data_IF_800561195939
#
_entry.id   IF_800561195939
#
_cell.length_a   1.000
_cell.length_b   1.000
_cell.length_c   1.000
_cell.angle_alpha   90.00
_cell.angle_beta   90.00
_cell.angle_gamma   90.00
#
_symmetry.space_group_name_H-M   'P 1'
#
loop_
_entity.id
_entity.type
_entity.pdbx_description
1 polymer ?
#
# COMPACT_ATOMS: atom_id res chain seq x y z
N UNK A 1 -1.73 8.40 10.91
CA UNK A 1 -2.17 7.24 10.89
C UNK A 1 -3.61 6.73 10.93
N UNK A 2 -3.99 6.63 9.69
CA UNK A 2 -5.86 6.31 10.29
C UNK A 2 -6.09 5.57 11.39
N UNK A 3 -6.97 6.04 12.46
CA UNK A 3 -7.63 5.28 13.11
C UNK A 3 -9.18 5.13 12.39
N UNK A 4 -9.64 3.92 12.50
CA UNK A 4 -11.27 3.47 12.15
C UNK A 4 -11.52 3.36 13.75
N UNK A 5 -12.41 4.09 13.85
CA UNK A 5 -13.16 3.99 14.96
C UNK A 5 -12.44 4.29 16.32
N UNK A 6 -11.61 5.04 16.68
CA UNK A 6 -10.26 5.02 17.78
C UNK A 6 -9.56 3.25 17.77
N UNK A 7 -10.10 2.84 17.06
CA UNK A 7 -9.11 1.57 16.86
C UNK A 7 -7.82 1.21 15.84
N UNK A 8 -6.60 0.78 16.44
CA UNK A 8 -5.76 0.37 15.47
C UNK A 8 -6.55 -0.85 15.00
N UNK A 9 -6.89 -1.09 13.38
CA UNK A 9 -6.99 -2.00 12.29
C UNK A 9 -6.20 -3.01 12.71
N UNK A 10 -6.05 -3.80 13.76
CA UNK A 10 -5.16 -4.98 13.55
C UNK A 10 -5.39 -6.13 13.20
N UNK A 11 -5.00 -6.82 12.28
CA UNK A 11 -5.18 -8.37 11.67
C UNK A 11 -6.34 -8.37 10.89
N UNK A 12 -6.27 -7.05 9.97
CA UNK A 12 -7.36 -6.75 9.27
C UNK A 12 -6.17 -6.89 7.81
N UNK A 13 -6.71 -7.19 6.73
CA UNK A 13 -6.74 -7.77 5.37
C UNK A 13 -6.58 -5.77 4.68
N UNK A 14 -5.66 -5.23 4.04
CA UNK A 14 -5.91 -4.67 2.94
C UNK A 14 -5.60 -5.00 2.27
N UNK A 15 -5.86 -4.00 0.84
CA UNK A 15 -5.17 -4.32 -1.17
C UNK A 15 -5.19 -4.12 -1.28
N UNK A 16 -3.68 -3.48 -1.64
CA UNK A 16 -2.90 -2.34 -2.40
C UNK A 16 -2.84 -2.72 -3.70
N UNK A 17 -3.33 -1.91 -4.50
CA UNK A 17 -3.31 -1.66 -5.80
C UNK A 17 -2.09 -0.87 -6.52
N UNK A 18 -1.08 -1.49 -7.12
CA UNK A 18 0.09 -1.24 -7.77
C UNK A 18 0.66 -1.66 -8.57
N UNK A 19 0.69 -0.63 -9.79
CA UNK A 19 1.61 -1.25 -11.17
C UNK A 19 0.30 -2.47 -11.76
N UNK A 20 -0.92 -2.25 -11.80
CA UNK A 20 -1.89 -2.90 -12.17
C UNK A 20 -1.55 -4.41 -11.50
N UNK A 21 -0.91 -4.55 -10.46
CA UNK A 21 -1.27 -5.54 -9.68
C UNK A 21 -2.08 -5.13 -8.24
N UNK A 22 -2.71 -6.06 -7.52
CA UNK A 22 -3.23 -6.56 -5.98
C UNK A 22 -2.69 -6.94 -5.10
N UNK A 23 -1.97 -6.34 -4.38
CA UNK A 23 -1.30 -7.31 -3.17
C UNK A 23 -2.12 -7.56 -1.57
N UNK A 24 -2.16 -8.37 -1.45
CA UNK A 24 -3.27 -8.53 0.03
C UNK A 24 -2.03 -8.39 1.06
N UNK A 25 -2.11 -7.62 1.83
CA UNK A 25 -1.08 -7.15 3.23
C UNK A 25 -2.37 -6.96 4.32
N UNK A 26 -1.73 -8.00 5.52
CA UNK A 26 -2.35 -7.89 6.78
C UNK A 26 -1.74 -6.95 7.47
N UNK A 27 -2.23 -5.99 8.25
CA UNK A 27 -2.12 -5.31 9.30
C UNK A 27 -1.51 -5.59 10.80
N UNK A 28 -0.56 -4.93 11.34
CA UNK A 28 0.21 -5.60 12.67
C UNK A 28 -0.44 -5.38 13.61
N UNK A 29 -0.19 -5.88 14.82
CA UNK A 29 -1.08 -4.80 16.25
C UNK A 29 -1.11 -3.53 16.15
N UNK A 30 -0.46 -2.89 15.56
CA UNK A 30 -0.24 -1.72 15.58
C UNK A 30 -1.35 -0.65 14.85
N UNK A 31 -1.70 -1.54 13.80
CA UNK A 31 -2.58 -1.14 12.71
C UNK A 31 -2.10 -1.11 11.40
N UNK A 32 -0.35 -1.17 11.05
CA UNK A 32 0.49 -0.87 10.06
C UNK A 32 0.20 -1.59 9.30
N UNK A 33 0.56 -2.16 7.98
CA UNK A 33 0.58 -2.23 6.78
C UNK A 33 2.06 -2.35 6.29
N UNK A 34 3.09 -3.01 6.12
CA UNK A 34 4.36 -3.06 5.74
C UNK A 34 4.16 -4.24 4.35
N UNK A 35 4.29 -2.98 2.87
CA UNK A 35 4.69 -3.82 1.77
C UNK A 35 5.86 -3.53 1.00
N UNK A 36 7.01 -4.26 1.13
CA UNK A 36 8.11 -4.49 0.79
C UNK A 36 7.91 -4.15 -0.50
N UNK A 37 8.53 -3.50 -1.61
CA UNK A 37 8.66 -3.50 -2.95
C UNK A 37 9.82 -4.31 -2.96
N UNK A 38 10.13 -5.53 -4.11
CA UNK A 38 11.06 -6.26 -4.06
C UNK A 38 12.15 -6.15 -5.35
N UNK A 39 12.69 -6.12 -5.62
CA UNK A 39 14.15 -5.17 -6.37
C UNK A 39 13.53 -5.86 -7.86
N UNK A 40 12.95 -7.36 -8.05
CA UNK A 40 12.27 -7.36 -9.14
C UNK A 40 11.14 -6.43 -9.58
N UNK A 41 10.42 -6.06 -8.70
CA UNK A 41 9.43 -4.71 -8.89
C UNK A 41 10.14 -3.45 -9.65
N UNK A 42 11.18 -3.43 -8.68
CA UNK A 42 11.69 -2.15 -8.94
C UNK A 42 12.41 -2.09 -10.63
N UNK A 43 12.93 -2.78 -10.77
CA UNK A 43 14.04 -3.67 -12.61
C UNK A 43 12.56 -2.72 -13.60
N UNK A 44 11.20 -3.30 -12.88
CA UNK A 44 10.45 -2.80 -13.96
C UNK A 44 9.57 -1.62 -13.84
N UNK A 45 9.77 -0.94 -13.32
CA UNK A 45 9.41 0.49 -12.99
C UNK A 45 10.08 1.55 -13.02
N UNK A 46 9.95 2.42 -14.19
CA UNK A 46 10.57 3.41 -14.39
C UNK A 46 11.28 4.77 -13.50
N UNK A 47 12.31 4.74 -13.66
CA UNK A 47 12.95 5.81 -12.73
C UNK A 47 12.19 7.47 -12.98
N UNK A 48 12.50 8.02 -11.90
CA UNK A 48 11.38 9.58 -12.37
C UNK A 48 9.87 9.58 -12.73
N UNK A 49 9.82 8.11 -13.17
CA UNK A 49 7.83 8.09 -13.20
C UNK A 49 6.84 8.12 -11.77
N UNK A 50 6.10 8.56 -11.54
CA UNK A 50 5.42 8.62 -10.16
C UNK A 50 3.94 7.42 -10.80
N UNK A 51 4.51 6.33 -9.57
CA UNK A 51 3.48 5.44 -9.67
C UNK A 51 2.48 6.01 -8.48
N UNK A 52 1.16 5.66 -9.09
CA UNK A 52 -0.34 5.75 -8.05
C UNK A 52 -0.78 4.25 -7.09
N UNK A 53 -0.45 4.14 -6.19
CA UNK A 53 -1.28 2.88 -5.41
C UNK A 53 -2.50 3.11 -4.95
N UNK A 54 -3.22 2.72 -4.64
CA UNK A 54 -4.68 2.27 -4.11
C UNK A 54 -4.40 1.50 -3.46
N UNK A 55 -4.84 2.24 -1.84
CA UNK A 55 -5.47 1.25 -0.45
C UNK A 55 -6.58 0.92 -0.15
N UNK A 56 -6.95 -0.04 -0.32
CA UNK A 56 -8.57 -0.34 -0.23
C UNK A 56 -8.89 -0.93 1.18
N UNK A 57 -9.71 -0.77 2.01
CA UNK A 57 -10.02 -1.80 3.44
C UNK A 57 -11.49 -0.90 3.58
N UNK A 58 -12.02 -2.27 3.01
CA UNK A 58 -13.86 -2.10 2.98
C UNK A 58 -14.33 -1.04 2.00
N UNK A 59 -15.12 0.15 2.57
CA UNK A 59 -15.72 1.74 1.41
C UNK A 59 -14.56 2.51 1.80
N UNK A 60 -13.48 2.49 2.39
CA UNK A 60 -12.55 3.33 2.44
C UNK A 60 -10.98 3.18 1.84
N UNK A 61 -11.10 4.10 0.52
CA UNK A 61 -10.07 3.76 -0.55
C UNK A 61 -8.98 5.08 -0.23
N UNK A 62 -7.50 4.96 0.05
CA UNK A 62 -6.88 5.76 -0.21
C UNK A 62 -6.12 5.63 -1.26
N UNK A 63 -6.20 7.08 -1.92
CA UNK A 63 -5.14 6.54 -3.15
C UNK A 63 -3.65 7.92 -2.89
N UNK A 64 -2.78 7.72 -2.72
CA UNK A 64 -1.48 7.62 -2.94
C UNK A 64 -0.36 7.75 -4.32
N UNK A 65 1.08 9.06 -4.55
CA UNK A 65 1.54 8.58 -5.25
C UNK A 65 3.10 8.56 -4.69
N UNK A 66 3.68 7.63 -5.31
CA UNK A 66 5.12 7.27 -4.94
C UNK A 66 5.75 8.01 -6.36
N UNK A 67 6.84 8.39 -5.97
CA UNK A 67 7.90 8.19 -7.39
C UNK A 67 9.36 8.04 -6.69
N UNK A 68 9.71 7.10 -7.84
CA UNK A 68 10.86 6.43 -7.96
C UNK A 68 11.81 7.27 -8.02
N UNK A 69 12.75 7.44 -7.38
CA UNK A 69 14.13 8.25 -7.26
C UNK A 69 15.37 7.22 -7.60
N UNK A 70 16.25 7.57 -8.34
CA UNK A 70 17.87 6.69 -7.86
C UNK A 70 18.44 6.90 -6.81
#
# INVERSE_FOLDING_TARGET
>A
MKKVNGKYLKGKVLKIKFNKKTYKVKTNKKGVATWKVKKSMLKKLKVGKKYKYKVTYGKDIVTKKLTIKK
#
